data_IF_865739347907
#
_entry.id   IF_865739347907
#
_cell.length_a   1.000
_cell.length_b   1.000
_cell.length_c   1.000
_cell.angle_alpha   90.00
_cell.angle_beta   90.00
_cell.angle_gamma   90.00
#
_symmetry.space_group_name_H-M   'P 1'
#
loop_
_entity.id
_entity.type
_entity.pdbx_description
1 polymer ?
#
# COMPACT_ATOMS: atom_id res chain seq x y z
N UNK A 1 -6.33 39.92 41.81
CA UNK A 1 -6.79 40.04 40.25
C UNK A 1 -7.47 39.09 39.68
N UNK A 2 -8.28 39.29 38.80
CA UNK A 2 -9.18 38.06 38.47
C UNK A 2 -8.43 37.61 37.04
N UNK A 3 -8.64 36.28 36.93
CA UNK A 3 -7.99 36.06 35.94
C UNK A 3 -9.20 35.52 34.74
N UNK A 4 -8.38 36.46 33.86
CA UNK A 4 -9.46 36.38 32.16
C UNK A 4 -9.37 34.55 32.09
N UNK A 5 -9.72 33.94 32.09
CA UNK A 5 -9.78 32.70 30.65
C UNK A 5 -9.76 33.16 29.63
N UNK A 6 -8.88 31.84 29.17
CA UNK A 6 -8.51 32.60 27.73
C UNK A 6 -8.16 30.80 26.75
N UNK A 7 -9.42 30.57 26.04
CA UNK A 7 -9.40 29.40 25.65
C UNK A 7 -9.78 29.46 23.69
N UNK A 8 -8.33 28.80 23.47
CA UNK A 8 -7.96 28.52 22.14
C UNK A 8 -8.16 27.45 21.84
N UNK A 9 -8.90 27.66 20.14
CA UNK A 9 -9.19 26.10 19.42
C UNK A 9 -8.92 26.67 18.42
N UNK A 10 -8.15 25.47 17.51
CA UNK A 10 -7.12 25.28 16.03
C UNK A 10 -8.71 25.53 15.05
N UNK A 11 -8.46 27.13 14.52
CA UNK A 11 -9.30 27.15 13.09
C UNK A 11 -9.18 26.16 11.65
N UNK A 12 -8.01 25.73 11.85
CA UNK A 12 -7.31 25.00 10.56
C UNK A 12 -7.83 23.07 11.04
N UNK A 13 -7.43 22.51 9.97
CA UNK A 13 -7.81 21.28 9.88
C UNK A 13 -6.09 20.54 9.83
N UNK A 14 -5.76 19.61 10.79
CA UNK A 14 -4.68 19.14 10.53
C UNK A 14 -4.79 17.74 9.69
N UNK A 15 -3.72 17.69 9.01
CA UNK A 15 -3.40 16.21 7.95
C UNK A 15 -2.26 15.51 8.22
N UNK A 16 -2.36 14.23 8.65
CA UNK A 16 -1.10 13.52 8.89
C UNK A 16 -1.43 12.29 8.47
N UNK A 17 -0.17 11.56 7.84
CA UNK A 17 -0.31 10.37 7.05
C UNK A 17 0.69 9.30 7.50
N UNK A 18 0.09 7.99 8.33
CA UNK A 18 0.65 7.24 8.26
C UNK A 18 0.98 5.91 8.01
N UNK A 19 2.04 4.30 7.82
CA UNK A 19 2.28 3.55 7.39
C UNK A 19 1.01 2.47 7.60
N UNK A 20 0.34 1.89 7.03
CA UNK A 20 -0.53 1.18 6.67
C UNK A 20 -0.09 -0.68 6.69
N UNK A 21 -0.50 -1.20 6.42
CA UNK A 21 -0.52 -3.01 6.67
C UNK A 21 0.14 -3.42 5.42
N UNK A 22 0.26 -2.60 4.20
CA UNK A 22 0.59 -3.78 2.77
C UNK A 22 1.47 -3.02 1.80
N UNK A 23 2.32 -1.59 2.62
CA UNK A 23 3.41 -1.42 2.48
C UNK A 23 5.09 -2.11 2.08
N UNK A 24 5.76 -1.84 1.28
CA UNK A 24 7.07 -2.87 1.25
C UNK A 24 7.86 -2.58 2.15
N UNK A 25 7.96 -3.59 2.76
CA UNK A 25 9.20 -2.81 3.42
C UNK A 25 10.37 -2.05 3.00
N UNK A 26 11.18 -1.90 1.48
CA UNK A 26 12.24 -1.68 1.62
C UNK A 26 11.76 0.03 1.03
N UNK A 27 10.70 0.70 0.82
CA UNK A 27 10.56 1.98 0.33
C UNK A 27 11.14 2.87 1.41
N UNK A 28 11.01 4.09 0.51
CA UNK A 28 11.23 4.90 1.48
C UNK A 28 10.49 5.97 0.99
N UNK A 29 9.87 6.64 1.53
CA UNK A 29 8.76 8.31 1.17
C UNK A 29 9.35 9.56 1.26
N UNK A 30 9.53 9.95 0.42
CA UNK A 30 10.98 11.21 -0.18
C UNK A 30 9.48 12.39 -0.04
N UNK A 31 8.63 12.41 -0.93
CA UNK A 31 7.63 13.46 -0.78
C UNK A 31 6.13 13.06 -0.49
N UNK A 32 5.94 13.97 0.16
CA UNK A 32 4.04 13.64 0.17
C UNK A 32 3.53 15.11 0.11
N UNK A 33 2.46 15.13 -1.33
CA UNK A 33 2.15 16.36 -1.96
C UNK A 33 0.48 16.23 -1.66
N UNK A 34 -0.42 17.40 -1.32
CA UNK A 34 -1.72 17.36 -1.63
C UNK A 34 -2.19 18.31 -2.23
N UNK A 35 -2.85 17.63 -3.40
CA UNK A 35 -3.13 18.39 -4.62
C UNK A 35 -4.84 18.74 -4.89
N UNK A 36 -4.72 19.94 -5.62
CA UNK A 36 -6.22 20.45 -5.97
C UNK A 36 -7.09 20.91 -4.92
N UNK A 37 -6.96 21.28 -3.60
CA UNK A 37 -7.60 21.74 -2.40
C UNK A 37 -7.46 23.34 -2.52
N UNK A 38 -8.14 23.64 -1.87
CA UNK A 38 -8.55 25.53 -1.52
C UNK A 38 -7.90 25.53 -1.11
N UNK A 39 -6.66 27.04 -1.33
CA UNK A 39 -5.84 27.48 -0.95
C UNK A 39 -5.68 28.75 -0.38
N UNK A 40 -6.70 29.70 -0.91
CA UNK A 40 -7.01 30.91 -0.49
C UNK A 40 -8.48 30.75 0.30
N UNK A 41 -8.20 31.76 1.84
CA UNK A 41 -9.22 32.46 2.32
C UNK A 41 -8.96 32.82 3.74
N UNK A 42 -10.53 33.84 3.57
CA UNK A 42 -10.00 34.65 4.63
C UNK A 42 -10.57 34.01 6.02
N UNK A 43 -10.05 33.99 6.97
CA UNK A 43 -10.99 33.74 8.63
C UNK A 43 -11.69 34.93 8.91
N UNK A 44 -12.56 34.90 9.47
CA UNK A 44 -13.29 35.99 10.03
C UNK A 44 -12.87 35.53 11.75
N UNK A 45 -12.23 36.09 12.75
CA UNK A 45 -12.42 35.77 13.79
C UNK A 45 -13.35 36.50 14.72
N UNK A 46 -14.27 37.62 14.50
CA UNK A 46 -15.52 37.73 15.16
C UNK A 46 -16.03 36.75 14.78
N UNK A 47 -16.69 36.03 13.82
CA UNK A 47 -17.78 34.99 13.74
C UNK A 47 -17.39 33.44 13.47
N UNK A 48 -15.46 33.43 13.78
CA UNK A 48 -15.31 32.17 14.01
C UNK A 48 -15.49 31.14 12.75
N UNK A 49 -15.49 31.91 11.72
CA UNK A 49 -15.73 31.20 10.30
C UNK A 49 -14.63 31.45 8.94
N UNK A 50 -14.87 30.44 8.37
CA UNK A 50 -13.76 30.57 7.22
C UNK A 50 -14.76 30.85 5.82
N UNK A 51 -14.10 31.90 5.27
CA UNK A 51 -14.55 32.38 4.20
C UNK A 51 -13.38 31.98 2.99
N UNK A 52 -14.18 31.17 2.19
CA UNK A 52 -13.39 30.30 1.14
C UNK A 52 -13.03 31.46 -0.31
N UNK A 53 -12.07 31.17 -1.15
CA UNK A 53 -11.80 31.72 -2.18
C UNK A 53 -11.91 29.99 -3.30
N UNK A 54 -11.56 30.81 -4.47
CA UNK A 54 -11.66 29.53 -5.46
C UNK A 54 -10.25 28.96 -5.98
N UNK A 55 -9.41 29.03 -5.58
CA UNK A 55 -8.35 29.21 -6.04
C UNK A 55 -7.53 27.56 -5.65
N UNK A 56 -7.35 26.65 -6.51
CA UNK A 56 -6.92 25.60 -5.98
C UNK A 56 -5.13 25.70 -5.90
N UNK A 57 -4.97 24.77 -5.35
CA UNK A 57 -3.51 24.75 -5.07
C UNK A 57 -2.82 23.76 -4.39
N UNK A 58 -1.62 23.33 -4.53
CA UNK A 58 -1.02 22.01 -4.17
C UNK A 58 0.12 22.56 -3.55
N UNK A 59 -0.01 21.37 -1.96
CA UNK A 59 1.32 21.79 -1.02
C UNK A 59 1.68 20.09 -1.23
N UNK A 60 3.13 20.61 -0.95
CA UNK A 60 4.45 19.57 -0.76
C UNK A 60 4.92 19.72 0.44
N UNK A 61 5.50 18.05 0.93
CA UNK A 61 5.98 18.54 2.36
C UNK A 61 7.66 17.18 1.25
N UNK A 62 8.58 17.98 1.58
CA UNK A 62 10.16 17.19 1.77
C UNK A 62 10.21 16.12 2.50
N UNK A 63 10.77 15.44 2.74
CA UNK A 63 11.11 14.33 3.14
C UNK A 63 12.82 14.16 3.89
N UNK A 64 13.22 14.97 4.62
CA UNK A 64 14.60 14.51 4.66
C UNK A 64 15.30 14.51 6.14
N UNK A 65 15.87 13.13 6.46
CA UNK A 65 16.00 12.28 5.19
C UNK A 65 14.63 11.46 5.08
N UNK A 66 14.59 10.57 3.48
CA UNK A 66 13.25 10.01 3.53
C UNK A 66 13.08 9.11 4.62
N UNK A 67 11.49 8.90 4.80
CA UNK A 67 11.15 8.36 5.76
C UNK A 67 10.87 6.26 5.30
N UNK A 68 11.39 5.50 6.14
CA UNK A 68 11.49 4.12 5.53
C UNK A 68 9.95 3.76 5.82
N UNK A 69 9.37 2.22 5.05
CA UNK A 69 8.77 2.10 5.11
C UNK A 69 8.76 0.65 6.22
N UNK A 70 9.92 0.60 6.43
CA UNK A 70 10.32 -0.54 7.37
C UNK A 70 9.89 -0.44 9.08
N UNK A 71 8.79 0.77 9.01
CA UNK A 71 8.14 0.98 10.06
C UNK A 71 6.92 -0.14 10.48
N UNK A 72 6.62 -0.49 11.80
CA UNK A 72 5.62 -1.10 12.04
C UNK A 72 3.76 -0.13 11.40
N UNK A 73 3.11 -0.58 10.85
CA UNK A 73 1.61 -0.06 10.68
C UNK A 73 1.58 0.59 11.98
N UNK A 74 0.57 1.73 11.20
CA UNK A 74 0.10 2.93 11.98
C UNK A 74 1.16 3.98 12.66
N UNK A 75 2.42 3.83 12.44
CA UNK A 75 3.20 4.78 12.70
C UNK A 75 3.37 5.91 11.80
N UNK A 76 3.32 7.21 12.49
CA UNK A 76 3.04 8.49 11.64
C UNK A 76 3.66 8.69 10.57
N UNK A 77 3.66 9.49 9.58
CA UNK A 77 5.30 9.61 8.48
C UNK A 77 5.39 10.80 9.16
N UNK A 78 4.45 12.11 9.06
CA UNK A 78 5.11 13.48 8.51
C UNK A 78 4.06 14.01 10.11
N UNK A 79 4.70 13.63 11.34
CA UNK A 79 4.25 14.29 12.59
C UNK A 79 5.06 15.19 12.92
N UNK A 80 4.35 15.94 13.99
CA UNK A 80 4.93 17.57 14.69
C UNK A 80 5.36 18.41 13.47
N UNK A 81 6.33 19.47 13.16
CA UNK A 81 6.53 19.98 12.14
C UNK A 81 6.04 19.77 10.60
N UNK A 82 5.91 18.55 10.25
CA UNK A 82 5.65 17.86 9.23
C UNK A 82 4.27 17.87 8.80
N UNK A 83 3.17 18.01 9.80
CA UNK A 83 1.70 18.03 10.11
C UNK A 83 1.31 19.16 8.87
N UNK A 84 0.82 19.38 7.88
CA UNK A 84 -0.19 20.25 7.06
C UNK A 84 -1.10 20.69 7.89
N UNK A 85 -1.40 22.12 8.09
CA UNK A 85 -2.51 22.49 8.64
C UNK A 85 -3.15 23.60 7.27
N UNK A 86 -4.44 22.62 7.22
CA UNK A 86 -5.20 22.96 6.13
C UNK A 86 -6.38 23.62 6.27
N UNK A 87 -7.05 24.56 5.06
CA UNK A 87 -8.53 25.66 5.34
C UNK A 87 -9.35 24.60 5.25
N UNK A 88 -10.16 23.98 6.60
CA UNK A 88 -11.35 23.52 6.01
C UNK A 88 -12.24 23.21 4.95
N UNK A 89 -12.59 22.43 4.59
CA UNK A 89 -13.22 22.86 3.18
C UNK A 89 -13.96 21.91 2.96
N UNK A 90 -15.11 22.12 2.16
CA UNK A 90 -15.85 20.72 1.27
C UNK A 90 -14.47 20.00 -0.40
N UNK A 91 -13.99 19.22 -0.19
CA UNK A 91 -13.07 19.07 -0.90
C UNK A 91 -13.11 18.68 -2.26
N UNK A 92 -12.34 19.84 -3.36
CA UNK A 92 -12.83 19.67 -4.62
C UNK A 92 -13.09 18.58 -5.27
N UNK A 93 -13.82 18.32 -6.39
CA UNK A 93 -13.69 16.51 -6.90
C UNK A 93 -11.88 16.16 -7.43
N UNK A 94 -11.40 17.36 -7.81
CA UNK A 94 -9.98 16.73 -7.97
C UNK A 94 -9.00 16.33 -6.58
N UNK A 95 -9.60 17.21 -5.60
CA UNK A 95 -8.36 17.28 -4.49
C UNK A 95 -7.93 15.68 -4.69
N UNK A 96 -6.50 15.39 -4.18
CA UNK A 96 -5.45 13.83 -4.55
C UNK A 96 -4.75 13.87 -3.54
N UNK A 97 -4.12 12.92 -3.08
CA UNK A 97 -3.16 12.65 -2.53
C UNK A 97 -1.98 12.37 -3.38
N UNK A 98 -0.69 12.76 -3.18
CA UNK A 98 0.51 12.30 -3.89
C UNK A 98 1.43 11.55 -2.83
N UNK A 99 1.79 10.53 -3.24
CA UNK A 99 3.25 10.05 -2.42
C UNK A 99 4.28 9.83 -3.49
N UNK A 100 5.32 9.80 -2.84
CA UNK A 100 6.42 9.85 -4.04
C UNK A 100 7.50 9.15 -3.30
N UNK A 101 8.05 7.94 -3.63
CA UNK A 101 9.08 7.55 -2.82
C UNK A 101 10.65 7.50 -3.72
N UNK A 102 11.94 7.49 -2.88
CA UNK A 102 12.82 7.54 -3.06
C UNK A 102 13.44 7.00 -4.68
N UNK A 103 12.74 5.74 -4.87
CA UNK A 103 12.87 4.80 -6.16
C UNK A 103 12.37 5.81 -7.18
N UNK A 104 11.79 6.82 -7.22
CA UNK A 104 10.95 7.55 -8.07
C UNK A 104 9.34 6.80 -8.48
N UNK A 105 9.11 5.89 -7.71
CA UNK A 105 7.91 5.41 -7.91
C UNK A 105 6.74 6.33 -7.13
N UNK A 106 5.59 6.18 -7.11
CA UNK A 106 4.16 7.04 -6.66
C UNK A 106 3.49 6.76 -6.58
N UNK A 107 2.04 6.59 -5.56
CA UNK A 107 1.19 6.30 -5.65
C UNK A 107 -0.07 7.85 -5.13
N UNK A 108 -1.17 7.62 -5.41
CA UNK A 108 -1.75 8.78 -5.72
C UNK A 108 -3.33 8.29 -5.02
N UNK A 109 -4.19 8.70 -4.48
CA UNK A 109 -5.34 8.45 -3.91
C UNK A 109 -6.44 9.72 -4.32
N UNK A 110 -7.73 9.65 -4.57
CA UNK A 110 -8.57 10.48 -4.69
C UNK A 110 -9.14 10.93 -3.32
N UNK A 111 -8.76 11.86 -2.59
CA UNK A 111 -9.86 12.31 -1.48
C UNK A 111 -10.88 13.04 -1.63
N UNK A 112 -11.04 13.71 -2.70
CA UNK A 112 -12.30 14.60 -3.05
C UNK A 112 -13.62 14.41 -3.56
N UNK A 113 -14.48 14.29 -3.65
CA UNK A 113 -15.97 14.14 -4.29
C UNK A 113 -16.77 14.84 -3.25
N UNK A 114 -18.39 13.92 -3.48
CA UNK A 114 -19.56 14.16 -2.82
C UNK A 114 -19.57 14.24 -1.29
N UNK A 115 -19.81 15.16 0.00
CA UNK A 115 -19.87 14.63 1.12
C UNK A 115 -18.36 15.07 1.60
N UNK A 116 -16.98 14.76 1.09
CA UNK A 116 -15.97 14.48 1.47
C UNK A 116 -15.41 16.18 2.20
N UNK A 117 -14.78 16.27 2.89
CA UNK A 117 -14.75 17.37 3.79
C UNK A 117 -13.59 17.47 4.71
N UNK A 118 -12.88 18.36 5.10
CA UNK A 118 -12.41 18.81 5.84
C UNK A 118 -12.70 19.96 6.97
N UNK A 119 -13.04 19.44 8.39
CA UNK A 119 -13.97 19.97 9.80
C UNK A 119 -12.43 20.64 10.79
N UNK A 120 -12.75 21.71 11.12
CA UNK A 120 -11.84 22.42 11.51
C UNK A 120 -11.61 22.02 13.04
N UNK A 121 -10.76 22.65 13.53
CA UNK A 121 -10.34 21.70 15.23
C UNK A 121 -10.13 20.78 15.33
N UNK A 122 -9.80 19.78 14.21
CA UNK A 122 -9.71 18.35 13.91
C UNK A 122 -8.60 17.79 12.99
N UNK A 123 -8.11 16.16 13.49
CA UNK A 123 -7.08 16.09 12.94
C UNK A 123 -7.32 14.77 11.65
N UNK A 124 -7.36 15.22 10.80
CA UNK A 124 -7.30 13.72 9.43
C UNK A 124 -6.52 12.80 9.39
N UNK A 125 -6.12 11.66 10.12
CA UNK A 125 -4.77 10.79 9.34
C UNK A 125 -5.32 9.90 8.23
N UNK A 126 -4.42 9.99 7.31
CA UNK A 126 -4.71 9.40 5.78
C UNK A 126 -3.62 7.56 5.83
N UNK A 127 -4.41 6.86 5.86
CA UNK A 127 -2.94 5.24 5.81
C UNK A 127 -3.13 5.04 4.83
N UNK A 128 -1.36 5.33 4.58
CA UNK A 128 -0.96 4.60 3.03
C UNK A 128 -0.92 3.16 3.35
N UNK A 129 -1.79 2.73 2.72
CA UNK A 129 -1.99 1.31 2.46
C UNK A 129 -2.43 1.15 1.24
N UNK A 130 -2.42 -0.28 0.96
CA UNK A 130 -2.43 -0.86 -0.77
C UNK A 130 -3.26 -0.15 -1.80
N UNK A 131 -2.50 0.01 -2.34
CA UNK A 131 -2.26 -0.61 -3.95
C UNK A 131 -1.71 -1.17 -4.81
N UNK A 132 -1.73 -2.11 -5.28
CA UNK A 132 -0.47 -3.06 -6.57
C UNK A 132 0.15 -2.30 -6.72
N UNK A 133 0.55 -1.45 -6.85
CA UNK A 133 1.45 -0.05 -7.14
C UNK A 133 2.52 0.13 -6.19
N UNK A 134 2.28 -0.03 -4.95
CA UNK A 134 2.79 0.10 -3.61
C UNK A 134 3.48 -1.28 -3.04
N UNK A 135 2.80 -2.31 -3.52
CA UNK A 135 3.03 -3.20 -2.52
C UNK A 135 4.31 -3.79 -4.11
N UNK A 136 5.55 -4.20 -3.35
CA UNK A 136 6.66 -4.83 -4.20
C UNK A 136 6.79 -6.19 -3.62
N UNK A 137 5.87 -6.78 -4.34
CA UNK A 137 5.89 -8.14 -4.17
C UNK A 137 6.79 -8.83 -5.39
N UNK A 138 7.26 -10.09 -4.71
CA UNK A 138 7.62 -11.37 -5.57
C UNK A 138 6.66 -12.94 -5.49
N UNK A 139 6.59 -12.80 -6.59
CA UNK A 139 6.12 -14.30 -6.70
C UNK A 139 6.64 -15.37 -6.86
N UNK A 140 6.06 -16.30 -6.06
CA UNK A 140 6.78 -17.89 -5.68
C UNK A 140 5.61 -19.04 -6.12
N UNK A 141 6.41 -19.99 -6.95
CA UNK A 141 5.50 -20.78 -6.69
C UNK A 141 6.17 -22.21 -6.10
N UNK A 142 5.89 -23.13 -5.61
CA UNK A 142 6.50 -24.19 -5.02
C UNK A 142 5.68 -25.68 -5.19
N UNK A 143 6.80 -26.24 -5.63
CA UNK A 143 5.79 -27.79 -6.19
C UNK A 143 6.49 -28.58 -5.57
N UNK A 144 5.97 -29.34 -4.40
CA UNK A 144 6.34 -30.18 -3.60
C UNK A 144 5.70 -32.02 -3.78
N UNK A 145 6.25 -32.93 -4.57
CA UNK A 145 5.66 -34.25 -4.80
C UNK A 145 5.51 -35.15 -3.59
N UNK A 146 4.47 -35.56 -3.42
CA UNK A 146 4.02 -36.53 -2.39
C UNK A 146 4.89 -37.76 -2.57
N UNK A 147 6.00 -37.68 -1.81
CA UNK A 147 6.66 -38.54 -1.67
C UNK A 147 6.65 -40.17 -0.93
N UNK A 148 6.00 -39.63 0.02
CA UNK A 148 5.34 -40.97 1.04
C UNK A 148 3.68 -41.20 0.48
N UNK A 149 3.44 -42.35 -0.02
CA UNK A 149 2.14 -42.87 -0.55
C UNK A 149 1.99 -43.76 0.63
N UNK A 150 2.40 -43.76 1.53
CA UNK A 150 2.14 -45.02 2.49
C UNK A 150 1.81 -46.35 2.56
N UNK A 151 2.59 -46.53 1.08
CA UNK A 151 2.97 -47.89 1.09
C UNK A 151 4.20 -48.47 0.81
N UNK A 152 5.04 -47.55 1.36
CA UNK A 152 6.44 -47.75 2.06
C UNK A 152 7.51 -47.81 0.60
N UNK A 153 7.03 -47.31 -0.77
CA UNK A 153 7.92 -47.18 -2.11
C UNK A 153 8.37 -45.72 -2.10
N UNK A 154 9.57 -45.44 -2.24
CA UNK A 154 10.28 -44.11 -1.97
C UNK A 154 10.82 -43.82 -3.72
N UNK A 155 10.22 -44.69 -4.71
CA UNK A 155 10.42 -44.25 -5.79
C UNK A 155 9.36 -44.74 -6.74
N UNK A 156 9.28 -43.83 -7.72
CA UNK A 156 8.02 -44.37 -8.52
C UNK A 156 8.53 -44.55 -9.66
N UNK A 157 8.82 -45.23 -10.97
CA UNK A 157 8.52 -45.08 -12.46
C UNK A 157 7.52 -44.16 -12.93
N UNK A 158 7.38 -43.43 -13.96
CA UNK A 158 6.56 -42.52 -14.57
C UNK A 158 5.25 -43.33 -14.92
N UNK A 159 5.34 -44.72 -15.45
CA UNK A 159 4.51 -45.92 -15.60
C UNK A 159 3.58 -45.91 -14.70
N UNK A 160 4.17 -46.23 -13.02
CA UNK A 160 3.50 -46.41 -12.32
C UNK A 160 2.53 -45.38 -11.31
N UNK A 161 2.70 -44.33 -12.33
CA UNK A 161 1.51 -43.28 -12.23
C UNK A 161 1.13 -42.67 -11.05
N UNK A 162 0.74 -41.32 -10.99
CA UNK A 162 -0.01 -40.60 -9.74
C UNK A 162 0.62 -40.30 -8.60
N UNK A 163 1.74 -40.05 -9.09
CA UNK A 163 2.68 -39.31 -8.04
C UNK A 163 1.84 -37.40 -7.83
N UNK A 164 1.14 -38.02 -6.67
CA UNK A 164 0.59 -36.37 -6.35
C UNK A 164 1.52 -35.44 -5.87
N UNK A 165 1.28 -34.21 -6.60
CA UNK A 165 1.83 -33.24 -5.85
C UNK A 165 1.04 -32.15 -5.45
N UNK A 166 2.07 -31.35 -4.42
CA UNK A 166 0.99 -30.19 -4.05
C UNK A 166 1.82 -28.86 -4.44
N UNK A 167 0.84 -28.08 -5.18
CA UNK A 167 1.52 -26.54 -6.07
C UNK A 167 0.55 -25.52 -5.06
N UNK A 168 1.84 -24.76 -4.87
CA UNK A 168 1.47 -23.43 -3.62
C UNK A 168 2.03 -22.52 -4.80
N UNK A 169 0.82 -21.64 -4.94
CA UNK A 169 1.33 -20.36 -5.69
C UNK A 169 0.88 -18.56 -4.40
N UNK A 170 2.14 -18.06 -4.39
CA UNK A 170 1.73 -17.31 -3.40
C UNK A 170 2.52 -15.94 -3.81
N UNK A 171 2.11 -14.40 -3.58
CA UNK A 171 2.90 -13.62 -3.38
C UNK A 171 3.39 -12.82 -2.53
N UNK A 172 4.71 -13.14 -1.62
CA UNK A 172 5.27 -12.61 -0.44
C UNK A 172 5.91 -11.11 -0.86
N UNK A 173 5.34 -10.13 0.08
CA UNK A 173 5.78 -8.76 0.60
C UNK A 173 7.42 -8.74 0.76
N UNK A 174 7.95 -7.64 -0.22
CA UNK A 174 9.45 -7.38 0.19
C UNK A 174 9.24 -6.79 1.65
N UNK A 175 10.74 -7.71 2.39
CA UNK A 175 10.66 -7.31 3.54
C UNK A 175 9.78 -7.91 4.61
N UNK A 176 9.34 -9.35 4.23
CA UNK A 176 8.40 -10.01 5.33
C UNK A 176 8.97 -11.47 4.79
N UNK A 177 10.57 -11.71 4.77
CA UNK A 177 10.48 -13.10 4.51
C UNK A 177 9.56 -14.27 5.28
N UNK A 178 9.46 -13.71 6.63
CA UNK A 178 8.66 -14.87 7.38
C UNK A 178 7.61 -15.15 6.04
N UNK A 179 6.92 -15.24 5.69
CA UNK A 179 5.13 -15.23 5.00
C UNK A 179 4.26 -14.96 6.20
N UNK A 180 4.54 -13.44 6.92
CA UNK A 180 3.43 -13.20 7.58
C UNK A 180 2.41 -12.18 6.76
N UNK A 181 2.57 -11.93 5.85
CA UNK A 181 1.96 -11.04 4.52
C UNK A 181 1.99 -11.78 3.38
N UNK A 182 2.30 -13.03 3.09
CA UNK A 182 1.67 -13.89 1.85
C UNK A 182 0.11 -13.96 1.38
N UNK A 183 0.42 -13.64 0.22
CA UNK A 183 -0.95 -13.93 -0.36
C UNK A 183 -1.06 -15.28 -1.45
N UNK A 184 -2.13 -16.16 -1.28
CA UNK A 184 -2.49 -16.71 -2.18
C UNK A 184 -2.65 -16.59 -3.39
N UNK A 185 -1.98 -16.54 -4.25
CA UNK A 185 -2.36 -16.47 -5.83
C UNK A 185 -3.26 -17.37 -6.66
N UNK A 186 -3.95 -17.02 -7.23
CA UNK A 186 -4.62 -18.05 -8.52
C UNK A 186 -3.26 -18.68 -9.41
N UNK A 187 -3.69 -19.78 -9.92
CA UNK A 187 -2.39 -20.37 -10.96
C UNK A 187 -3.12 -21.02 -11.99
N UNK A 188 -2.11 -21.73 -13.13
CA UNK A 188 -3.20 -22.29 -13.99
C UNK A 188 -1.75 -22.81 -14.81
N UNK A 189 -1.81 -24.28 -15.23
CA UNK A 189 -0.95 -24.96 -15.90
C UNK A 189 -0.74 -24.29 -17.10
N UNK A 190 -0.13 -23.83 -18.33
CA UNK A 190 -0.57 -23.52 -19.30
C UNK A 190 0.33 -24.31 -20.22
N UNK A 191 0.76 -25.26 -19.86
CA UNK A 191 1.62 -25.97 -20.94
C UNK A 191 2.42 -27.49 -19.91
N UNK A 192 2.39 -28.46 -21.06
CA UNK A 192 2.78 -29.50 -19.93
C UNK A 192 3.75 -30.44 -20.99
N UNK A 193 4.91 -30.53 -20.58
CA UNK A 193 6.53 -31.05 -21.51
C UNK A 193 6.28 -32.41 -20.65
N UNK A 194 6.71 -33.68 -21.71
CA UNK A 194 7.08 -35.03 -20.74
C UNK A 194 8.18 -35.34 -21.34
N UNK A 195 9.28 -35.82 -20.41
CA UNK A 195 10.87 -36.34 -20.93
C UNK A 195 11.09 -37.64 -20.33
N UNK A 196 11.11 -38.46 -20.81
CA UNK A 196 11.83 -39.91 -20.30
C UNK A 196 13.49 -39.39 -19.83
N UNK A 197 14.21 -39.14 -20.77
CA UNK A 197 15.88 -38.84 -20.40
C UNK A 197 16.34 -37.35 -19.99
N UNK A 198 14.78 -36.95 -19.03
CA UNK A 198 15.31 -35.12 -18.50
C UNK A 198 16.29 -34.43 -19.71
N UNK A 199 16.19 -34.50 -21.30
CA UNK A 199 16.93 -34.08 -22.03
C UNK A 199 16.22 -33.47 -22.85
N UNK A 200 14.75 -34.21 -23.69
CA UNK A 200 14.64 -34.41 -24.93
C UNK A 200 13.07 -34.14 -24.26
N UNK A 201 12.63 -32.61 -24.22
CA UNK A 201 11.24 -32.59 -24.07
C UNK A 201 9.79 -32.75 -25.15
N UNK A 202 8.47 -33.23 -24.46
CA UNK A 202 7.85 -32.76 -25.76
C UNK A 202 6.32 -32.72 -25.29
N UNK A 203 5.90 -32.56 -25.68
CA UNK A 203 4.03 -31.95 -25.35
C UNK A 203 3.02 -33.44 -25.84
N UNK A 204 3.75 -34.19 -26.12
CA UNK A 204 2.67 -35.60 -26.66
C UNK A 204 3.00 -36.31 -25.54
N UNK A 205 1.99 -37.42 -24.56
CA UNK A 205 2.22 -38.01 -23.97
C UNK A 205 2.72 -39.20 -24.69
N UNK A 206 3.87 -39.57 -23.46
CA UNK A 206 4.25 -40.59 -24.11
C UNK A 206 3.12 -41.91 -24.14
N UNK A 207 3.07 -42.78 -24.86
CA UNK A 207 1.85 -44.07 -25.10
C UNK A 207 2.92 -45.05 -24.41
N UNK A 208 2.11 -45.30 -22.92
CA UNK A 208 1.98 -46.78 -22.14
C UNK A 208 2.21 -47.97 -22.82
N UNK A 209 2.68 -48.20 -22.98
CA UNK A 209 3.66 -49.57 -23.71
C UNK A 209 3.12 -50.84 -21.87
#
# INVERSE_FOLDING_TARGET
GKKIPLVFSHATKAIQFKIGNDLSYNQKVKTIEILGVIGDAKYDVANKAWMLGSSLKNYKLTLNPPFSTAQNPGVVINGGDGTFFMIPQVLPDAAMIKITFESGKYWTAKIGGAGKKWTEGTTRVYTISNSSDLSDRDFELSITPTTDLGDGVTTRKYNELDIPFTVQSFSRLKGYPDGSRDKAEAWEISKYEYSEDGINWTTSKPSMV
#
